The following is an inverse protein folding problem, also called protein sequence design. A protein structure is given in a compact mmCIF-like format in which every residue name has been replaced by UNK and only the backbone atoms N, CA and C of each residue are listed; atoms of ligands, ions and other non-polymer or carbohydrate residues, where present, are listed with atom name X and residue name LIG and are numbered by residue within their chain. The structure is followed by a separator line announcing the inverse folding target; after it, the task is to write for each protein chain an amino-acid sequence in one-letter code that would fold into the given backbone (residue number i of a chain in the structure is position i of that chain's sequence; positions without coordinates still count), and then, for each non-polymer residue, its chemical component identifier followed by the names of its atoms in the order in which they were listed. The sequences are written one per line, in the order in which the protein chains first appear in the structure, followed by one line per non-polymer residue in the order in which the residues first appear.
data_IF_070795592365
#
_entry.id   IF_070795592365
#
_cell.length_a   1.000
_cell.length_b   1.000
_cell.length_c   1.000
_cell.angle_alpha   90.00
_cell.angle_beta   90.00
_cell.angle_gamma   90.00
#
_symmetry.space_group_name_H-M   'P 1'
#
loop_
_entity.id
_entity.type
_entity.pdbx_description
1 polymer ?
#
# COMPACT_ATOMS: atom_id res chain seq x y z
N UNK A 1 -7.96 16.21 -1.70
CA UNK A 1 -8.10 15.72 -0.34
C UNK A 1 -7.39 14.49 -0.34
N UNK A 2 -6.15 14.74 0.73
CA UNK A 2 -6.10 13.32 0.98
C UNK A 2 -7.14 12.41 2.21
N UNK A 3 -7.34 11.42 2.02
CA UNK A 3 -8.00 10.21 2.54
C UNK A 3 -7.39 9.58 3.51
N UNK A 4 -7.47 9.79 4.57
CA UNK A 4 -6.84 9.11 5.61
C UNK A 4 -7.72 7.34 5.74
N UNK A 5 -7.11 6.25 4.96
CA UNK A 5 -7.49 4.61 5.48
C UNK A 5 -7.09 4.16 6.34
N UNK A 6 -7.76 3.06 6.81
CA UNK A 6 -7.04 1.94 7.59
C UNK A 6 -6.51 1.07 6.83
N UNK A 7 -4.81 0.68 6.90
CA UNK A 7 -4.63 -0.58 6.01
C UNK A 7 -5.16 -1.78 7.29
N UNK A 8 -5.55 -2.75 5.92
CA UNK A 8 -6.18 -4.18 6.33
C UNK A 8 -5.48 -4.83 6.98
N UNK A 9 -4.16 -4.84 6.71
CA UNK A 9 -3.20 -5.54 7.24
C UNK A 9 -2.89 -5.37 8.83
N UNK A 10 -2.15 -4.03 9.13
CA UNK A 10 -1.94 -3.34 10.44
C UNK A 10 -2.83 -3.16 11.07
N UNK A 11 -4.06 -2.66 10.33
CA UNK A 11 -4.98 -1.68 11.01
C UNK A 11 -4.07 -0.30 11.25
N UNK A 12 -3.69 -0.02 11.12
CA UNK A 12 -3.11 1.22 11.19
C UNK A 12 -3.80 2.27 10.21
N UNK A 13 -3.86 3.32 10.54
CA UNK A 13 -4.87 4.93 9.71
C UNK A 13 -3.33 5.45 9.48
N UNK A 14 -3.29 5.49 7.86
CA UNK A 14 -2.29 6.35 7.05
C UNK A 14 -3.03 7.60 6.05
N UNK A 15 -2.22 7.85 5.62
CA UNK A 15 -2.23 9.00 4.37
C UNK A 15 -2.70 8.32 3.06
N UNK A 16 -3.52 8.11 2.31
CA UNK A 16 -3.89 7.67 1.02
C UNK A 16 -4.17 9.16 0.12
N UNK A 17 -3.03 8.95 -0.55
CA UNK A 17 -2.82 9.44 -1.78
C UNK A 17 -2.96 9.13 -2.94
N UNK A 18 -4.31 8.53 -3.40
CA UNK A 18 -4.71 7.50 -4.80
C UNK A 18 -5.03 9.00 -5.51
N UNK A 19 -5.08 9.63 -4.91
CA UNK A 19 -5.23 10.99 -6.36
C UNK A 19 -4.44 11.22 -6.91
N UNK A 20 -2.78 11.09 -6.29
CA UNK A 20 -1.59 11.75 -6.44
C UNK A 20 -0.73 10.57 -5.89
N UNK A 21 -1.03 9.28 -6.61
CA UNK A 21 -0.26 8.26 -6.88
C UNK A 21 1.54 8.38 -6.48
N UNK A 22 1.93 9.37 -7.63
CA UNK A 22 3.48 9.71 -7.37
C UNK A 22 3.94 9.98 -6.36
N UNK A 23 3.00 11.21 -5.57
CA UNK A 23 2.96 11.32 -4.11
C UNK A 23 3.11 10.38 -2.85
N UNK A 24 2.21 9.22 -3.24
CA UNK A 24 1.60 8.41 -2.06
C UNK A 24 2.59 7.24 -1.72
N UNK A 25 3.29 7.69 -0.12
CA UNK A 25 4.24 6.67 0.41
C UNK A 25 4.62 5.19 -0.51
N UNK A 26 3.57 4.70 -0.85
CA UNK A 26 3.33 3.73 -1.79
C UNK A 26 4.19 3.32 -3.05
N UNK A 27 4.06 4.53 -3.65
CA UNK A 27 4.96 4.14 -5.14
C UNK A 27 6.26 4.47 -5.26
N UNK A 28 6.60 4.73 -4.35
CA UNK A 28 8.31 4.92 -3.89
C UNK A 28 8.84 3.22 -3.81
N UNK A 29 7.55 2.24 -3.38
CA UNK A 29 8.17 0.94 -3.23
C UNK A 29 8.12 -0.08 -4.03
N UNK A 30 9.21 -0.33 -4.82
CA UNK A 30 9.32 -1.03 -5.90
C UNK A 30 8.78 -2.38 -5.45
N UNK A 31 7.80 -2.73 -6.04
CA UNK A 31 6.80 -4.29 -5.99
C UNK A 31 7.23 -4.93 -6.71
N UNK A 32 7.94 -6.29 -7.04
CA UNK A 32 7.56 -7.56 -8.05
C UNK A 32 6.24 -7.23 -8.47
N UNK A 33 5.91 -7.83 -10.11
CA UNK A 33 4.84 -8.64 -9.93
C UNK A 33 4.22 -9.80 -9.14
N UNK A 34 4.71 -10.43 -8.34
CA UNK A 34 4.37 -11.54 -7.25
C UNK A 34 4.13 -10.87 -6.20
N UNK A 35 4.81 -9.80 -6.21
CA UNK A 35 4.22 -9.24 -4.99
C UNK A 35 2.72 -8.49 -4.87
N UNK A 36 2.80 -7.98 -6.36
CA UNK A 36 1.33 -7.30 -6.75
C UNK A 36 0.37 -8.46 -6.79
N UNK A 37 0.52 -9.19 -7.62
CA UNK A 37 -0.57 -9.91 -7.69
C UNK A 37 -1.01 -11.34 -6.12
N UNK A 38 -0.46 -11.35 -5.11
CA UNK A 38 -0.42 -11.65 -3.71
C UNK A 38 -1.53 -10.18 -3.68
N UNK A 39 -0.88 -9.16 -3.36
CA UNK A 39 -1.37 -7.92 -2.75
C UNK A 39 -2.91 -7.83 -3.53
N UNK A 40 -2.94 -7.45 -5.13
CA UNK A 40 -4.47 -7.75 -5.13
C UNK A 40 -5.39 -9.08 -5.22
N UNK A 41 -4.83 -10.07 -4.73
CA UNK A 41 -5.70 -11.87 -4.76
C UNK A 41 -6.25 -11.59 -2.79
N UNK A 42 -4.42 -10.77 -2.05
CA UNK A 42 -5.57 -10.39 -0.48
C UNK A 42 -6.08 -9.58 -0.38
N UNK A 43 -5.48 -8.78 -0.95
CA UNK A 43 -6.66 -7.36 -0.30
C UNK A 43 -6.78 -6.17 -1.20
N UNK A 44 -8.26 -5.92 -1.14
CA UNK A 44 -8.86 -5.06 -2.09
C UNK A 44 -8.97 -3.81 -1.56
N UNK A 45 -8.32 -3.54 -0.60
CA UNK A 45 -7.82 -2.00 -0.47
C UNK A 45 -6.32 -1.73 -0.24
N UNK A 46 -6.12 -0.09 -0.12
CA UNK A 46 -4.87 -0.10 -0.40
C UNK A 46 -4.05 -0.13 1.15
N UNK A 47 -2.64 -0.40 0.85
CA UNK A 47 -1.91 -1.00 1.99
C UNK A 47 -1.40 0.33 2.46
N UNK A 48 -0.77 0.54 3.27
CA UNK A 48 0.09 1.64 4.35
C UNK A 48 1.51 0.89 3.79
N UNK A 49 2.53 2.35 3.60
CA UNK A 49 3.90 2.15 2.99
C UNK A 49 4.76 0.95 3.82
N UNK A 50 4.38 0.65 5.02
CA UNK A 50 5.32 -0.07 5.65
C UNK A 50 4.82 -1.88 5.33
N UNK A 51 3.71 -1.96 5.44
CA UNK A 51 3.41 -3.02 4.92
C UNK A 51 3.30 -3.63 3.82
N UNK A 52 3.77 -3.11 2.48
CA UNK A 52 4.51 -2.94 1.09
C UNK A 52 5.80 -2.90 1.48
N UNK A 53 6.70 -2.65 2.24
CA UNK A 53 8.07 -2.34 2.32
C UNK A 53 8.08 -4.06 3.02
N UNK A 54 7.43 -4.37 4.00
CA UNK A 54 7.70 -5.91 4.57
C UNK A 54 7.24 -6.96 3.71
N UNK A 55 6.36 -6.76 2.41
CA UNK A 55 5.95 -7.22 1.32
C UNK A 55 7.24 -7.30 0.34
N UNK A 56 7.86 -6.01 -0.09
CA UNK A 56 9.00 -5.70 -0.92
C UNK A 56 10.16 -6.57 -0.60
N UNK A 57 10.17 -6.32 0.96
CA UNK A 57 11.94 -7.14 1.40
C UNK A 57 11.54 -8.82 1.75
N UNK A 58 10.51 -9.56 1.74
CA UNK A 58 9.81 -11.04 1.59
C UNK A 58 10.46 -11.68 0.63
#
# INVERSE_FOLDING_TARGET
MSKTKQCPKCNQPFECKSDAIQECGCASIQLKPEHLDYIASHFKDCLCPDCLKEISQS
#
